data_IF_487389973981
#
_entry.id   IF_487389973981
#
_cell.length_a   1.000
_cell.length_b   1.000
_cell.length_c   1.000
_cell.angle_alpha   90.00
_cell.angle_beta   90.00
_cell.angle_gamma   90.00
#
_symmetry.space_group_name_H-M   'P 1'
#
loop_
_entity.id
_entity.type
_entity.pdbx_description
1 polymer ?
#
# COMPACT_ATOMS: atom_id res chain seq x y z
N UNK A 1 -13.64 -53.42 -1.52
CA UNK A 1 -13.55 -52.32 -2.78
C UNK A 1 -13.62 -51.40 -1.54
N UNK A 2 -12.80 -50.25 -1.28
CA UNK A 2 -12.09 -49.37 -0.89
C UNK A 2 -12.62 -48.13 -1.04
N UNK A 3 -13.48 -47.31 -0.74
CA UNK A 3 -14.19 -46.24 -1.56
C UNK A 3 -12.86 -44.89 -0.68
N UNK A 4 -11.77 -44.97 -1.80
CA UNK A 4 -11.46 -43.24 -1.89
C UNK A 4 -12.22 -42.07 -1.60
N UNK A 5 -12.55 -41.99 -0.22
CA UNK A 5 -12.71 -40.73 -0.16
C UNK A 5 -12.22 -39.54 -1.02
N UNK A 6 -12.60 -38.91 -1.97
CA UNK A 6 -11.23 -38.03 -2.43
C UNK A 6 -11.87 -36.24 -1.91
N UNK A 7 -11.49 -36.10 -1.04
CA UNK A 7 -11.83 -34.99 -0.13
C UNK A 7 -10.87 -34.10 -0.79
N UNK A 8 -11.27 -32.89 -2.34
CA UNK A 8 -10.74 -32.05 -2.47
C UNK A 8 -10.77 -30.72 -1.52
N UNK A 9 -9.17 -31.11 -1.03
CA UNK A 9 -8.69 -29.91 -0.11
C UNK A 9 -8.47 -28.64 -1.45
N UNK A 10 -9.95 -27.96 -0.72
CA UNK A 10 -9.62 -26.78 -1.62
C UNK A 10 -8.50 -25.91 -0.63
N UNK A 11 -7.81 -25.51 -1.56
CA UNK A 11 -6.31 -24.79 -1.25
C UNK A 11 -6.91 -23.00 -1.39
N UNK A 12 -7.12 -22.50 -0.48
CA UNK A 12 -7.75 -21.37 0.00
C UNK A 12 -6.19 -20.63 0.10
N UNK A 13 -6.28 -20.72 -1.33
CA UNK A 13 -4.99 -19.78 -1.65
C UNK A 13 -5.10 -18.09 -1.49
N UNK A 14 -5.18 -17.88 -0.10
CA UNK A 14 -5.07 -16.67 0.83
C UNK A 14 -3.99 -15.30 0.38
N UNK A 15 -4.02 -15.22 -0.76
CA UNK A 15 -3.55 -13.94 -1.69
C UNK A 15 -4.11 -13.12 -0.67
N UNK A 16 -3.42 -12.56 0.51
CA UNK A 16 -3.91 -11.09 1.54
C UNK A 16 -4.22 -10.09 0.52
N UNK A 17 -5.86 -9.94 0.26
CA UNK A 17 -6.67 -9.11 -0.03
C UNK A 17 -6.75 -7.89 1.49
N UNK A 18 -6.85 -6.58 0.76
CA UNK A 18 -7.43 -5.47 1.76
C UNK A 18 -9.29 -6.12 2.52
N UNK A 19 -9.52 -6.54 1.50
CA UNK A 19 -10.83 -6.74 1.06
C UNK A 19 -11.90 -6.81 0.12
N UNK A 20 -12.75 -7.27 0.11
CA UNK A 20 -13.78 -7.01 -0.70
C UNK A 20 -15.16 -5.86 -0.42
N UNK A 21 -15.19 -4.72 -1.18
CA UNK A 21 -16.16 -4.00 -0.95
C UNK A 21 -17.29 -4.50 -0.53
N UNK A 22 -18.03 -3.88 0.56
CA UNK A 22 -19.14 -3.74 0.72
C UNK A 22 -20.12 -2.74 0.33
N UNK A 23 -20.58 -2.14 -0.49
CA UNK A 23 -21.05 -1.01 -0.68
C UNK A 23 -22.49 -0.14 0.09
N UNK A 24 -22.99 -1.47 0.28
CA UNK A 24 -23.88 -1.12 1.31
C UNK A 24 -23.44 -1.38 3.16
N UNK A 25 -22.41 -1.26 3.16
CA UNK A 25 -22.09 -0.96 4.26
C UNK A 25 -21.05 0.19 4.62
N UNK A 26 -20.36 0.37 3.11
CA UNK A 26 -19.60 1.57 3.11
C UNK A 26 -20.25 2.55 3.31
N UNK A 27 -21.71 2.56 2.91
CA UNK A 27 -22.69 3.94 2.43
C UNK A 27 -23.49 3.87 3.72
N UNK A 28 -23.54 3.71 4.60
CA UNK A 28 -23.82 3.76 5.98
C UNK A 28 -22.91 4.58 6.73
N UNK A 29 -21.94 5.02 6.57
CA UNK A 29 -20.99 5.85 7.38
C UNK A 29 -20.84 7.46 6.34
N UNK A 30 -21.23 8.39 7.11
CA UNK A 30 -20.68 9.75 6.99
C UNK A 30 -19.10 10.01 6.93
N UNK A 31 -18.62 9.91 5.82
CA UNK A 31 -16.87 10.53 5.81
C UNK A 31 -16.95 12.18 5.90
N UNK A 32 -17.55 12.79 6.57
CA UNK A 32 -17.61 14.28 6.44
C UNK A 32 -17.23 15.02 5.17
N UNK A 33 -16.17 16.03 4.79
CA UNK A 33 -16.02 17.02 3.90
C UNK A 33 -14.93 16.52 3.51
N UNK A 34 -14.41 16.68 2.10
CA UNK A 34 -13.05 16.24 1.54
C UNK A 34 -11.99 16.20 1.96
N UNK A 35 -10.78 15.44 2.78
CA UNK A 35 -9.97 15.89 2.84
C UNK A 35 -8.70 15.29 1.55
N UNK A 36 -7.13 15.93 2.60
CA UNK A 36 -6.01 15.24 1.37
C UNK A 36 -5.10 15.15 2.26
N UNK A 37 -4.54 13.94 1.74
CA UNK A 37 -3.20 13.34 2.37
C UNK A 37 -2.23 14.05 1.54
N UNK A 38 -1.21 14.87 1.70
CA UNK A 38 -0.08 14.95 1.52
C UNK A 38 0.67 13.82 1.16
N UNK A 39 1.49 13.44 0.15
CA UNK A 39 2.61 12.35 0.13
C UNK A 39 3.41 12.65 -0.95
N UNK A 40 4.47 12.88 -0.36
CA UNK A 40 5.63 12.80 -0.48
C UNK A 40 6.47 11.56 -1.35
N UNK A 41 6.62 11.43 -2.42
CA UNK A 41 6.97 10.49 -3.81
C UNK A 41 8.48 10.42 -3.63
N UNK A 42 8.92 9.17 -3.52
CA UNK A 42 10.42 8.76 -3.66
C UNK A 42 10.02 8.05 -4.85
N UNK A 43 10.39 8.62 -6.40
CA UNK A 43 10.60 7.95 -7.73
C UNK A 43 11.45 7.36 -8.18
N UNK A 44 11.53 5.88 -8.53
CA UNK A 44 12.61 5.51 -8.99
C UNK A 44 13.20 6.28 -10.32
N UNK A 45 14.39 6.51 -10.92
CA UNK A 45 14.47 7.19 -12.32
C UNK A 45 14.19 6.18 -13.41
N UNK A 46 13.80 5.26 -13.52
CA UNK A 46 12.95 4.63 -13.96
C UNK A 46 11.67 4.43 -14.42
N UNK A 47 11.18 5.53 -13.45
CA UNK A 47 9.37 5.34 -13.15
C UNK A 47 9.55 6.77 -14.06
N UNK A 48 8.39 6.94 -15.44
CA UNK A 48 7.92 8.42 -15.61
C UNK A 48 7.23 9.28 -14.70
N UNK A 49 7.17 10.07 -14.72
CA UNK A 49 5.62 11.28 -14.20
C UNK A 49 4.69 10.52 -14.65
N UNK A 50 4.17 10.47 -16.05
CA UNK A 50 2.73 10.15 -16.25
C UNK A 50 2.37 8.54 -15.73
N UNK A 51 3.92 8.02 -15.48
CA UNK A 51 3.35 6.32 -14.88
C UNK A 51 2.98 6.72 -13.14
N UNK A 52 3.36 7.81 -12.77
CA UNK A 52 3.66 8.02 -11.21
C UNK A 52 2.15 9.05 -11.11
N UNK A 53 1.66 9.50 -12.44
CA UNK A 53 0.19 10.44 -12.39
C UNK A 53 -0.81 8.97 -12.63
N UNK A 54 -0.72 8.15 -13.18
CA UNK A 54 -1.89 7.50 -13.76
C UNK A 54 -1.52 6.27 -12.58
N UNK A 55 -0.65 6.17 -10.98
CA UNK A 55 -0.98 5.71 -10.10
C UNK A 55 -2.00 6.12 -9.02
N UNK A 56 -1.88 7.42 -8.99
CA UNK A 56 -2.09 8.29 -8.42
C UNK A 56 -3.75 8.70 -8.64
N UNK A 57 -3.72 8.71 -10.13
CA UNK A 57 -5.21 8.92 -10.30
C UNK A 57 -5.84 7.56 -10.10
N UNK A 58 -5.26 6.46 -10.00
CA UNK A 58 -6.14 5.17 -9.79
C UNK A 58 -6.45 5.15 -8.30
N UNK A 59 -5.44 5.51 -7.44
CA UNK A 59 -5.74 5.60 -5.70
C UNK A 59 -6.72 6.64 -5.30
N UNK A 60 -6.77 7.90 -6.38
CA UNK A 60 -7.70 9.17 -5.97
C UNK A 60 -8.84 8.68 -6.45
N UNK A 61 -8.88 7.65 -7.50
CA UNK A 61 -10.67 7.15 -8.28
C UNK A 61 -10.85 6.47 -6.45
N UNK A 62 -10.37 5.54 -5.79
CA UNK A 62 -10.67 4.42 -4.84
C UNK A 62 -10.99 5.82 -3.61
N UNK A 63 -10.02 6.70 -3.27
CA UNK A 63 -10.16 7.40 -2.30
C UNK A 63 -11.74 8.29 -2.23
N UNK A 64 -12.00 8.96 -3.37
CA UNK A 64 -13.02 9.86 -3.54
C UNK A 64 -14.45 8.96 -3.14
N UNK A 65 -14.26 7.43 -2.70
CA UNK A 65 -15.47 6.96 -1.95
C UNK A 65 -15.42 7.22 -0.48
N UNK A 66 -14.50 8.09 0.15
CA UNK A 66 -14.45 7.56 1.55
C UNK A 66 -13.89 10.06 1.74
N UNK A 67 -14.51 10.54 0.31
CA UNK A 67 -14.36 11.81 0.43
C UNK A 67 -12.68 11.90 0.81
N UNK A 68 -11.63 11.84 0.27
CA UNK A 68 -10.32 11.32 0.38
C UNK A 68 -9.71 11.69 -1.03
N UNK A 69 -8.61 12.37 -0.78
CA UNK A 69 -7.67 12.71 -1.97
C UNK A 69 -6.09 12.56 -1.66
N UNK A 70 -5.14 12.16 -2.46
CA UNK A 70 -3.45 11.90 -2.30
C UNK A 70 -3.63 12.82 -3.15
N UNK A 71 -2.61 13.94 -2.61
CA UNK A 71 -1.95 14.51 -3.50
C UNK A 71 0.02 14.04 -3.17
N UNK A 72 0.31 14.06 -4.53
CA UNK A 72 1.88 14.82 -4.24
C UNK A 72 2.34 16.08 -4.26
N UNK A 73 2.96 16.06 -3.02
CA UNK A 73 3.55 17.21 -2.04
C UNK A 73 4.58 17.46 -2.47
N UNK A 74 5.72 17.02 -2.78
CA UNK A 74 6.82 16.63 -3.39
C UNK A 74 7.46 15.37 -3.87
N UNK A 75 8.16 15.37 -5.16
CA UNK A 75 9.19 14.25 -5.95
C UNK A 75 10.41 14.67 -5.42
N UNK A 76 11.28 13.27 -5.28
CA UNK A 76 12.33 13.29 -5.22
C UNK A 76 12.35 12.25 -6.29
N UNK A 77 13.20 12.15 -7.21
CA UNK A 77 14.55 11.27 -7.59
C UNK A 77 15.21 10.28 -6.91
N UNK A 78 14.94 8.93 -7.13
CA UNK A 78 15.53 8.44 -5.83
C UNK A 78 16.40 6.61 -6.81
N UNK A 79 16.92 6.21 -6.54
CA UNK A 79 17.82 4.68 -7.29
C UNK A 79 17.16 3.50 -6.03
N UNK A 80 16.67 2.68 -6.56
CA UNK A 80 15.62 1.98 -5.81
C UNK A 80 17.00 0.99 -4.99
N UNK A 81 17.38 0.74 -3.26
CA UNK A 81 18.14 -0.02 -3.19
C UNK A 81 18.15 -1.22 -3.17
N UNK A 82 19.32 -1.96 -2.93
CA UNK A 82 19.23 -3.64 -2.54
C UNK A 82 18.55 -4.32 -4.03
N UNK A 83 18.52 -5.66 -3.75
CA UNK A 83 17.47 -6.49 -4.57
C UNK A 83 15.47 -6.65 -3.42
N UNK A 84 15.98 -6.75 -2.53
CA UNK A 84 14.46 -7.33 -2.47
C UNK A 84 13.40 -5.71 -1.61
N UNK A 85 12.49 -6.26 -1.06
CA UNK A 85 11.19 -5.32 -0.16
C UNK A 85 11.76 -4.85 0.60
N UNK A 86 12.54 -5.96 1.29
CA UNK A 86 13.02 -5.22 2.65
C UNK A 86 14.07 -4.53 2.30
N UNK A 87 14.96 -4.40 1.75
CA UNK A 87 16.28 -3.38 1.59
C UNK A 87 15.23 -1.80 1.57
N UNK A 88 14.33 -2.11 0.40
CA UNK A 88 13.17 -0.82 0.10
C UNK A 88 12.70 -0.30 1.94
N UNK A 89 11.83 -0.83 2.35
CA UNK A 89 11.44 -0.74 3.43
C UNK A 89 12.49 -0.28 5.02
N UNK A 90 13.85 -0.91 4.89
CA UNK A 90 14.59 -1.08 5.94
C UNK A 90 15.07 1.32 5.17
N UNK A 91 15.18 1.47 3.72
CA UNK A 91 16.07 2.97 3.78
C UNK A 91 14.71 3.52 4.27
N UNK A 92 13.64 3.23 3.86
CA UNK A 92 12.61 4.13 3.88
C UNK A 92 11.95 4.38 5.48
N UNK A 93 12.66 3.13 6.68
CA UNK A 93 12.31 3.34 8.00
C UNK A 93 13.48 4.50 8.51
N UNK A 94 14.39 4.72 7.70
CA UNK A 94 15.73 5.47 8.08
C UNK A 94 15.03 7.06 7.80
N UNK A 95 14.30 7.27 6.59
CA UNK A 95 14.01 8.25 5.99
C UNK A 95 13.18 8.99 7.11
N UNK A 96 13.44 10.94 7.43
CA UNK A 96 12.72 11.68 7.73
C UNK A 96 11.89 11.74 7.40
N UNK A 97 10.01 11.65 7.85
CA UNK A 97 9.27 12.56 6.86
C UNK A 97 9.54 13.83 6.67
N UNK A 98 9.80 14.32 5.51
CA UNK A 98 9.65 15.71 5.15
C UNK A 98 8.43 16.53 5.94
N UNK A 99 8.65 17.59 6.39
CA UNK A 99 7.89 18.76 6.28
C UNK A 99 6.73 19.07 4.85
N UNK A 100 5.41 19.15 5.31
CA UNK A 100 4.37 19.38 4.33
C UNK A 100 4.05 18.10 3.59
N UNK A 101 5.00 16.94 4.34
CA UNK A 101 4.26 15.70 4.10
C UNK A 101 3.80 14.56 5.25
N UNK A 102 2.33 14.11 4.97
CA UNK A 102 2.00 12.99 5.73
C UNK A 102 2.51 11.40 5.12
N UNK A 103 2.70 11.32 4.34
CA UNK A 103 3.14 9.89 4.00
C UNK A 103 4.22 9.87 3.16
N UNK A 104 5.72 9.25 3.23
CA UNK A 104 6.13 8.66 1.88
C UNK A 104 5.93 7.68 1.48
N UNK A 105 5.51 7.45 0.36
CA UNK A 105 5.83 6.51 -0.67
C UNK A 105 6.64 6.68 -2.02
N UNK A 106 7.65 4.82 -1.59
CA UNK A 106 8.08 5.45 -2.95
C UNK A 106 7.74 4.14 -4.06
N UNK A 107 7.64 4.65 -5.16
CA UNK A 107 7.66 3.70 -6.39
C UNK A 107 8.95 3.22 -6.90
N UNK A 108 8.91 2.24 -7.07
CA UNK A 108 9.77 1.66 -7.41
C UNK A 108 9.78 0.80 -8.85
N UNK A 109 11.06 1.74 -9.72
CA UNK A 109 11.16 0.64 -11.39
C UNK A 109 11.39 -0.77 -10.97
N UNK A 110 11.53 -1.55 -12.02
CA UNK A 110 11.58 -2.46 -12.37
C UNK A 110 13.29 -2.50 -12.65
N UNK A 111 13.89 -3.89 -11.87
CA UNK A 111 15.43 -3.63 -12.18
C UNK A 111 15.70 -5.09 -12.62
N UNK A 112 16.86 -5.36 -13.09
CA UNK A 112 17.20 -6.80 -13.35
C UNK A 112 16.76 -8.31 -13.08
N UNK A 113 17.02 -7.81 -11.36
CA UNK A 113 16.79 -8.87 -10.42
C UNK A 113 15.25 -9.29 -10.54
N UNK A 114 14.22 -8.45 -10.92
CA UNK A 114 13.02 -8.78 -10.92
C UNK A 114 13.02 -9.54 -12.30
N UNK A 115 13.42 -9.25 -13.40
CA UNK A 115 13.29 -10.28 -14.45
C UNK A 115 13.70 -11.29 -13.97
N UNK A 116 15.14 -11.40 -13.68
CA UNK A 116 15.45 -12.78 -13.31
C UNK A 116 15.01 -13.70 -12.29
N UNK A 117 14.25 -13.05 -11.25
CA UNK A 117 13.33 -13.29 -10.16
C UNK A 117 11.58 -13.93 -11.03
N UNK A 118 11.06 -13.04 -12.01
CA UNK A 118 10.31 -13.52 -12.56
C UNK A 118 10.54 -14.59 -13.59
N UNK A 119 11.35 -14.79 -14.13
CA UNK A 119 12.29 -16.08 -15.30
C UNK A 119 12.32 -16.92 -14.32
N UNK A 120 12.97 -17.53 -13.43
CA UNK A 120 13.19 -18.31 -11.90
C UNK A 120 11.57 -18.57 -11.72
N UNK A 121 10.73 -17.62 -11.02
CA UNK A 121 9.25 -18.01 -11.07
C UNK A 121 8.42 -18.66 -11.81
N UNK A 122 8.63 -18.27 -13.42
CA UNK A 122 7.91 -19.42 -14.45
C UNK A 122 8.72 -20.28 -14.38
N UNK A 123 10.22 -21.08 -13.99
CA UNK A 123 10.84 -22.35 -14.30
C UNK A 123 9.77 -23.30 -13.08
N UNK A 124 9.67 -21.96 -11.69
CA UNK A 124 8.90 -22.97 -10.12
C UNK A 124 7.47 -23.51 -10.77
N UNK A 125 6.78 -22.43 -11.30
CA UNK A 125 5.58 -23.17 -11.77
C UNK A 125 5.55 -24.03 -12.75
N UNK A 126 6.17 -24.63 -13.37
CA UNK A 126 6.22 -25.56 -14.43
C UNK A 126 5.97 -26.70 -13.38
N UNK A 127 6.58 -26.58 -12.07
CA UNK A 127 6.81 -27.52 -11.15
C UNK A 127 5.68 -27.35 -10.01
N UNK A 128 4.44 -26.38 -9.99
CA UNK A 128 3.29 -26.48 -9.57
C UNK A 128 4.11 -25.78 -7.97
N UNK A 129 5.36 -24.99 -7.89
CA UNK A 129 6.11 -24.76 -6.89
C UNK A 129 5.48 -22.96 -6.97
N UNK A 130 4.60 -22.63 -5.75
CA UNK A 130 3.73 -21.58 -5.38
C UNK A 130 4.99 -20.50 -5.54
N UNK A 131 4.94 -19.50 -6.28
CA UNK A 131 5.68 -18.18 -6.44
C UNK A 131 5.29 -16.90 -6.09
N UNK A 132 5.33 -16.17 -4.86
CA UNK A 132 4.65 -15.17 -3.92
C UNK A 132 6.07 -13.74 -4.49
N UNK A 133 5.42 -13.00 -5.26
CA UNK A 133 5.73 -11.61 -5.60
C UNK A 133 5.43 -10.37 -4.73
N UNK A 134 6.21 -9.73 -3.81
CA UNK A 134 5.52 -8.98 -3.16
C UNK A 134 5.91 -7.67 -4.05
N UNK A 135 4.44 -7.27 -4.45
CA UNK A 135 4.64 -5.85 -5.30
C UNK A 135 4.45 -4.51 -4.54
N UNK A 136 4.37 -4.58 -3.21
CA UNK A 136 4.42 -3.30 -2.31
C UNK A 136 4.64 -4.06 -0.80
N UNK A 137 4.46 -2.68 -0.15
CA UNK A 137 4.27 -2.91 1.42
C UNK A 137 4.19 -1.75 2.23
N UNK A 138 3.38 -1.51 3.41
CA UNK A 138 3.52 -0.14 4.04
C UNK A 138 4.05 -0.85 5.48
N UNK A 139 4.70 0.22 5.84
CA UNK A 139 4.93 -0.08 7.76
C UNK A 139 3.47 -0.02 8.64
N UNK A 140 3.88 -1.35 9.44
CA UNK A 140 2.79 -1.92 9.95
C UNK A 140 2.31 -1.12 11.15
N UNK A 141 3.08 -0.18 12.06
CA UNK A 141 3.17 0.28 12.50
C UNK A 141 2.57 1.85 13.15
N UNK A 142 2.91 2.40 11.90
CA UNK A 142 2.08 4.02 11.33
C UNK A 142 1.44 4.17 9.85
N UNK A 143 1.42 3.34 9.41
CA UNK A 143 1.15 3.52 8.03
C UNK A 143 1.42 4.60 7.20
N UNK A 144 2.79 5.37 7.40
CA UNK A 144 3.70 6.42 7.32
C UNK A 144 4.37 6.14 6.01
N UNK A 145 4.71 5.14 5.77
CA UNK A 145 5.70 4.83 4.60
C UNK A 145 5.57 3.34 4.11
N UNK A 146 5.71 3.76 2.89
CA UNK A 146 5.94 2.67 1.74
C UNK A 146 6.15 2.52 0.29
N UNK A 147 6.13 1.45 -0.48
CA UNK A 147 6.48 1.34 -1.47
C UNK A 147 5.52 0.58 -2.49
N UNK A 148 5.50 0.60 -3.62
CA UNK A 148 5.00 -0.27 -4.46
C UNK A 148 6.02 -0.39 -5.79
N UNK A 149 5.93 -1.42 -6.57
CA UNK A 149 6.49 -1.65 -7.44
C UNK A 149 5.55 -1.08 -8.81
N UNK A 150 6.10 0.24 -9.30
CA UNK A 150 5.39 0.71 -10.14
C UNK A 150 5.18 0.12 -11.52
N UNK A 151 5.95 -0.66 -12.22
CA UNK A 151 5.86 -1.70 -13.15
C UNK A 151 6.27 -2.88 -12.77
N UNK A 152 4.89 -3.79 -12.87
CA UNK A 152 4.49 -5.14 -13.04
C UNK A 152 4.80 -5.80 -14.17
N UNK A 153 5.23 -6.92 -14.92
CA UNK A 153 5.32 -7.13 -15.75
C UNK A 153 5.04 -8.71 -16.00
N UNK A 154 4.80 -9.31 -14.88
CA UNK A 154 4.63 -10.61 -13.97
C UNK A 154 3.52 -11.31 -14.71
N UNK A 155 3.19 -12.68 -15.21
CA UNK A 155 1.63 -13.62 -15.23
C UNK A 155 0.84 -13.04 -13.85
N UNK A 156 1.24 -13.10 -13.11
CA UNK A 156 0.46 -12.88 -11.62
C UNK A 156 -0.01 -11.40 -11.83
N UNK A 157 0.44 -10.42 -12.33
CA UNK A 157 -0.04 -8.53 -12.35
C UNK A 157 -0.90 -8.96 -13.16
N UNK A 158 -1.34 -9.88 -14.17
CA UNK A 158 -2.20 -9.98 -15.23
C UNK A 158 -3.42 -10.26 -14.37
N UNK A 159 -3.25 -11.42 -13.39
CA UNK A 159 -4.09 -11.94 -12.49
C UNK A 159 -5.13 -11.31 -11.67
N UNK A 160 -3.49 -9.88 -10.94
CA UNK A 160 -4.60 -9.42 -9.71
C UNK A 160 -4.28 -7.89 -10.07
N UNK A 161 -4.57 -7.47 -11.58
CA UNK A 161 -4.87 -6.13 -11.77
C UNK A 161 -3.09 -5.01 -11.42
N UNK A 162 -2.03 -5.61 -11.51
CA UNK A 162 -1.01 -5.06 -11.71
C UNK A 162 -0.64 -3.73 -10.80
N UNK A 163 0.11 -2.86 -10.97
CA UNK A 163 0.81 -1.53 -10.09
C UNK A 163 -0.77 -0.54 -9.53
N UNK A 164 -1.79 -0.71 -10.95
CA UNK A 164 -2.60 0.36 -10.04
C UNK A 164 -3.55 -0.27 -9.21
N UNK A 165 -3.52 -1.34 -9.23
CA UNK A 165 -4.56 -2.14 -7.75
C UNK A 165 -3.77 -2.60 -6.87
N UNK A 166 -2.44 -2.78 -6.81
CA UNK A 166 -1.17 -2.96 -5.59
C UNK A 166 -1.43 -1.50 -5.20
N UNK A 167 -1.47 -0.22 -5.91
CA UNK A 167 -1.13 1.47 -4.82
C UNK A 167 -2.84 1.48 -4.34
N UNK A 168 -3.73 0.69 -4.76
CA UNK A 168 -4.63 0.73 -3.83
C UNK A 168 -4.75 0.23 -3.05
N UNK A 169 -4.56 -1.61 -2.82
CA UNK A 169 -4.23 -2.17 -1.91
C UNK A 169 -3.21 -1.28 -1.00
N UNK A 170 -1.85 -1.14 -1.01
CA UNK A 170 -1.13 -0.34 -0.44
C UNK A 170 -1.21 1.27 0.36
N UNK A 171 -2.40 1.65 -0.52
CA UNK A 171 -3.12 3.10 -0.27
C UNK A 171 -3.81 2.78 1.24
N UNK A 172 -4.20 1.15 1.05
CA UNK A 172 -5.31 1.00 2.30
C UNK A 172 -4.35 0.98 3.38
N UNK A 173 -3.53 0.15 3.38
CA UNK A 173 -2.33 0.33 4.45
C UNK A 173 -1.46 1.50 5.29
N UNK A 174 -1.71 2.43 4.08
CA UNK A 174 -1.30 3.62 4.42
C UNK A 174 -2.06 4.38 5.27
N UNK A 175 -3.57 3.86 5.29
CA UNK A 175 -4.74 4.31 5.81
C UNK A 175 -4.87 3.61 7.08
N UNK A 176 -4.15 2.73 7.44
CA UNK A 176 -3.67 1.42 8.56
C UNK A 176 -4.57 0.71 8.66
N UNK A 177 -5.34 0.29 7.46
CA UNK A 177 -6.09 -0.47 7.65
C UNK A 177 -5.25 -2.06 7.19
N UNK A 178 -5.74 -3.03 7.83
CA UNK A 178 -5.37 -4.64 7.86
C UNK A 178 -6.06 -5.69 6.83
N UNK A 179 -4.98 -6.87 6.47
CA UNK A 179 -5.71 -7.83 5.58
C UNK A 179 -7.16 -7.86 6.60
N UNK A 180 -8.33 -7.92 5.31
CA UNK A 180 -9.32 -8.48 6.06
C UNK A 180 -10.09 -9.35 4.53
N UNK A 181 -10.84 -10.16 4.71
CA UNK A 181 -11.72 -10.52 3.94
C UNK A 181 -12.59 -9.65 3.15
N UNK A 182 -12.94 -8.81 3.91
CA UNK A 182 -14.06 -7.68 3.72
C UNK A 182 -13.41 -6.49 4.05
N UNK A 183 -13.74 -5.10 3.34
CA UNK A 183 -13.23 -3.63 3.71
C UNK A 183 -14.25 -3.02 4.71
N UNK A 184 -15.44 -3.72 5.19
CA UNK A 184 -16.09 -3.55 6.59
C UNK A 184 -15.31 -2.64 7.35
N UNK A 185 -14.51 -3.19 7.80
CA UNK A 185 -13.51 -2.96 9.22
C UNK A 185 -12.89 -1.98 8.75
N UNK A 186 -12.24 -1.58 7.65
CA UNK A 186 -11.65 -0.81 6.96
C UNK A 186 -12.17 0.59 6.88
N UNK A 187 -13.73 0.63 6.87
CA UNK A 187 -14.13 1.80 6.52
C UNK A 187 -14.72 2.33 7.87
N UNK A 188 -15.08 1.76 8.90
CA UNK A 188 -14.71 2.20 10.37
C UNK A 188 -13.33 3.36 10.36
N UNK A 189 -12.58 2.49 10.28
CA UNK A 189 -11.03 2.87 10.27
C UNK A 189 -11.13 4.61 9.67
N UNK A 190 -10.47 4.40 8.49
CA UNK A 190 -10.76 5.55 7.51
C UNK A 190 -12.11 6.96 8.16
N UNK A 191 -13.40 6.30 8.30
CA UNK A 191 -14.03 7.44 9.00
C UNK A 191 -13.48 8.25 10.65
N UNK A 192 -12.84 6.93 11.04
CA UNK A 192 -12.23 7.26 12.26
C UNK A 192 -10.95 8.31 12.20
N UNK A 193 -10.19 7.73 11.56
CA UNK A 193 -8.95 8.83 10.62
C UNK A 193 -8.98 10.34 10.00
N UNK A 194 -9.95 10.14 9.75
CA UNK A 194 -11.04 11.83 9.10
C UNK A 194 -11.27 12.68 9.97
N UNK A 195 -12.14 11.73 10.88
CA UNK A 195 -12.69 12.56 12.32
C UNK A 195 -11.30 13.32 12.83
N UNK A 196 -10.23 12.54 13.13
CA UNK A 196 -8.86 12.79 14.10
C UNK A 196 -8.45 13.61 13.12
N UNK A 197 -8.37 13.87 11.92
CA UNK A 197 -8.08 15.05 10.63
C UNK A 197 -8.62 16.46 10.97
N UNK A 198 -9.61 16.74 11.52
CA UNK A 198 -10.25 17.78 12.21
C UNK A 198 -9.55 18.19 13.43
N UNK A 199 -8.98 17.97 13.98
CA UNK A 199 -8.34 18.62 15.34
C UNK A 199 -6.68 18.86 15.18
N UNK A 200 -6.04 18.80 14.08
CA UNK A 200 -5.03 19.62 13.41
C UNK A 200 -5.19 19.45 12.15
N UNK A 201 -4.93 20.75 11.30
CA UNK A 201 -5.00 20.63 9.86
C UNK A 201 -3.56 20.58 9.01
N UNK A 202 -2.53 20.34 9.87
CA UNK A 202 -1.23 20.77 9.78
C UNK A 202 -0.35 19.39 9.33
N UNK A 203 -0.97 18.07 9.83
CA UNK A 203 -0.85 16.83 9.42
C UNK A 203 -1.85 15.94 9.44
N UNK A 204 -2.08 15.17 8.21
CA UNK A 204 -2.90 14.42 7.71
C UNK A 204 -2.98 13.02 9.22
N UNK A 205 -3.56 12.52 10.02
CA UNK A 205 -2.99 11.43 11.44
C UNK A 205 -2.91 10.58 10.95
N UNK A 206 -1.71 9.81 11.00
CA UNK A 206 -1.28 8.46 11.29
C UNK A 206 -1.79 7.48 12.47
N UNK A 207 -2.20 6.23 11.76
CA UNK A 207 -3.40 5.46 12.75
C UNK A 207 -2.19 4.67 13.54
N UNK A 208 -2.33 4.20 14.46
CA UNK A 208 -1.44 3.35 15.18
C UNK A 208 -2.07 1.84 14.97
N UNK A 209 -1.01 1.04 15.12
CA UNK A 209 -1.63 -0.28 15.11
C UNK A 209 -2.41 -1.07 16.10
N UNK A 210 -1.99 -0.20 17.62
CA UNK A 210 -2.42 -0.70 18.64
C UNK A 210 -4.23 0.40 19.01
N UNK A 211 -4.70 1.79 17.59
CA UNK A 211 -5.36 1.93 18.15
C UNK A 211 -4.47 3.38 18.45
N UNK A 212 -5.49 4.50 18.02
CA UNK A 212 -4.96 6.06 18.28
C UNK A 212 -4.46 6.52 17.04
N UNK A 213 -3.76 8.00 17.26
CA UNK A 213 -3.86 8.34 16.00
C UNK A 213 -2.15 9.21 16.78
N UNK A 214 -1.50 9.54 15.84
CA UNK A 214 -0.02 10.41 15.92
C UNK A 214 -1.11 11.82 14.81
N UNK A 215 -0.49 12.94 15.56
CA UNK A 215 -0.74 14.06 14.92
C UNK A 215 0.12 15.20 14.48
N UNK A 216 1.67 14.46 14.24
CA UNK A 216 2.41 15.10 13.59
C UNK A 216 3.96 14.25 13.18
N UNK A 217 4.09 15.27 11.89
CA UNK A 217 5.25 14.77 11.65
C UNK A 217 6.69 14.52 12.86
N UNK A 218 6.89 14.89 13.82
CA UNK A 218 7.54 15.11 14.38
C UNK A 218 7.38 13.82 15.30
N UNK A 219 6.06 13.52 15.86
CA UNK A 219 5.78 12.12 16.41
C UNK A 219 6.05 10.66 15.67
N UNK A 220 5.84 10.66 14.57
CA UNK A 220 6.37 9.84 13.39
C UNK A 220 7.50 9.70 13.67
N UNK A 221 8.51 10.90 13.18
CA UNK A 221 9.57 10.54 13.55
C UNK A 221 10.52 10.09 14.51
N UNK A 222 9.89 10.47 15.35
CA UNK A 222 10.29 10.42 16.96
C UNK A 222 10.38 8.57 16.88
N UNK A 223 9.12 7.82 16.38
CA UNK A 223 8.87 6.68 16.43
C UNK A 223 10.24 5.11 15.50
N UNK A 224 10.52 6.19 14.31
CA UNK A 224 11.47 5.30 13.73
C UNK A 224 13.09 5.85 13.64
N UNK A 225 13.41 7.47 13.67
CA UNK A 225 14.46 7.96 14.15
C UNK A 225 15.01 7.87 15.40
N UNK A 226 14.19 8.10 16.64
CA UNK A 226 14.21 8.27 17.99
C UNK A 226 14.58 9.95 18.41
N UNK A 227 14.36 10.56 17.21
CA UNK A 227 14.31 12.09 17.58
C UNK A 227 13.42 12.94 17.91
#
# INVERSE_FOLDING_TARGET
MRHIRFLPLLLLLSCTTVGFHRESVRETYDYGKTKTIRVCVWKDVNVSPERMNTLFESWNQELSLYRLQAKVAKVQDWQRPGLTSNDIMKELFQAPLPPDCDRILALAGVQFSDILYEFASYILALFFIPTFEVLGAVDSYTGTRGFILAHTASLGSLLYGGAPHTIVHEGYHLLGCGHAFFLSECYTKIRDLKLASEKEEAFFPAALQKGGFLYSQKDVNLIFLGQ
#
